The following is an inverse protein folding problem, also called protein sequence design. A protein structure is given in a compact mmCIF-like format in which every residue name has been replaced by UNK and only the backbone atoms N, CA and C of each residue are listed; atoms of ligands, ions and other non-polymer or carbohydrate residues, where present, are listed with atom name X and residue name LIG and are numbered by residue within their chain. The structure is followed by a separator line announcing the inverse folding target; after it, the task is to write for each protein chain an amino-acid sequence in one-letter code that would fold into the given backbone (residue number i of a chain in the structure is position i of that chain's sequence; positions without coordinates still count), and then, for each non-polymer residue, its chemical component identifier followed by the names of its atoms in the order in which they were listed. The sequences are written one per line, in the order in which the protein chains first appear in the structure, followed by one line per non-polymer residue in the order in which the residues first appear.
data_IF_306230583342
#
_entry.id   IF_306230583342
#
_cell.length_a   1.000
_cell.length_b   1.000
_cell.length_c   1.000
_cell.angle_alpha   90.00
_cell.angle_beta   90.00
_cell.angle_gamma   90.00
#
_symmetry.space_group_name_H-M   'P 1'
#
loop_
_entity.id
_entity.type
_entity.pdbx_description
1 polymer ?
#
# COMPACT_ATOMS: atom_id res chain seq x y z
N UNK A 1 0.55 -11.19 -5.76
CA UNK A 1 0.44 -11.28 -6.08
C UNK A 1 0.23 -11.31 -6.22
N UNK A 2 0.35 -11.00 -6.21
CA UNK A 2 0.43 -10.78 -6.07
C UNK A 2 1.14 -11.46 -6.67
N UNK A 3 0.69 -11.11 -6.77
CA UNK A 3 1.08 -11.76 -6.95
C UNK A 3 1.11 -12.23 -6.81
N UNK A 4 1.21 -11.75 -7.06
CA UNK A 4 1.46 -12.26 -7.08
C UNK A 4 1.33 -12.59 -7.09
N UNK A 5 1.36 -11.83 -7.51
CA UNK A 5 1.49 -11.95 -6.82
C UNK A 5 1.11 -12.90 -6.84
N UNK A 6 1.49 -11.96 -6.66
CA UNK A 6 1.41 -12.55 -6.77
C UNK A 6 1.67 -12.79 -6.94
N UNK A 7 1.75 -13.01 -6.78
CA UNK A 7 1.94 -12.78 -6.85
C UNK A 7 2.19 -13.05 -6.66
N UNK A 8 2.41 -13.02 -7.04
CA UNK A 8 3.37 -12.80 -7.50
C UNK A 8 2.95 -12.99 -7.22
N UNK A 9 3.17 -12.74 -7.07
CA UNK A 9 3.59 -12.33 -7.07
C UNK A 9 3.71 -12.85 -6.77
N UNK A 10 3.79 -12.17 -7.23
CA UNK A 10 4.36 -12.39 -7.12
C UNK A 10 4.64 -12.46 -6.61
N UNK A 11 4.61 -12.86 -6.49
CA UNK A 11 4.95 -12.27 -6.40
C UNK A 11 5.53 -12.35 -6.79
N UNK A 12 5.34 -12.19 -6.82
CA UNK A 12 5.92 -12.04 -5.97
C UNK A 12 6.20 -12.07 -5.87
N UNK A 13 6.76 -11.78 -5.71
CA UNK A 13 6.44 -11.44 -5.82
C UNK A 13 6.52 -11.57 -5.08
N UNK A 14 7.54 -11.58 -5.10
CA UNK A 14 7.50 -10.84 -4.71
C UNK A 14 8.47 -11.76 -4.10
N UNK A 15 8.56 -11.41 -4.43
CA UNK A 15 9.17 -11.01 -3.86
C UNK A 15 9.05 -11.31 -3.88
N UNK A 16 9.49 -11.51 -3.23
CA UNK A 16 9.48 -11.76 -2.91
C UNK A 16 9.49 -11.78 -2.21
N UNK A 17 10.39 -11.88 -2.37
CA UNK A 17 10.38 -12.03 -2.17
C UNK A 17 10.63 -12.53 -1.36
N UNK A 18 10.86 -12.61 -1.23
CA UNK A 18 10.90 -11.48 -0.75
C UNK A 18 11.29 -12.74 0.74
N UNK A 19 11.30 -12.91 0.31
CA UNK A 19 11.32 -12.25 0.97
C UNK A 19 11.60 -12.40 1.44
N UNK A 20 11.66 -12.88 1.67
CA UNK A 20 11.89 -12.13 2.71
C UNK A 20 12.15 -12.31 3.18
N UNK A 21 12.02 -12.67 3.14
CA UNK A 21 11.84 -12.48 3.62
C UNK A 21 12.28 -11.59 4.30
N UNK A 22 12.42 -12.00 4.39
CA UNK A 22 12.41 -11.45 5.36
C UNK A 22 12.44 -10.95 5.55
N UNK A 23 12.63 -11.61 5.67
CA UNK A 23 12.60 -10.90 6.20
C UNK A 23 12.00 -10.96 7.35
N UNK A 24 11.61 -10.79 7.40
CA UNK A 24 11.20 -10.83 8.56
C UNK A 24 10.17 -9.66 8.94
N UNK A 25 9.87 -8.83 8.33
CA UNK A 25 8.45 -7.93 8.53
C UNK A 25 7.39 -8.66 7.34
N UNK A 26 7.86 -9.32 6.43
CA UNK A 26 6.87 -9.90 5.82
C UNK A 26 6.20 -9.04 4.08
N UNK A 27 4.61 -9.01 3.90
CA UNK A 27 4.45 -8.45 2.56
C UNK A 27 4.60 -7.27 3.10
N UNK A 28 4.24 -6.00 2.64
CA UNK A 28 4.01 -4.29 3.22
C UNK A 28 2.51 -4.19 2.48
N UNK A 29 1.81 -5.31 2.24
CA UNK A 29 0.42 -5.28 1.82
C UNK A 29 -0.69 -4.85 3.20
N UNK A 30 -1.07 -3.84 3.13
CA UNK A 30 -2.02 -3.16 4.20
C UNK A 30 -3.36 -3.19 3.81
N UNK A 31 -3.93 -3.28 3.10
CA UNK A 31 -5.10 -3.48 2.69
C UNK A 31 -5.37 -4.00 1.25
N UNK A 32 -6.46 -4.41 1.05
CA UNK A 32 -7.57 -5.02 -0.52
C UNK A 32 -8.62 -4.70 -0.50
N UNK A 33 -9.57 -3.76 -1.67
CA UNK A 33 -10.75 -4.01 -1.37
C UNK A 33 -11.17 -3.91 -3.33
N UNK A 34 -12.09 -3.88 -3.53
CA UNK A 34 -12.28 -4.13 -5.03
C UNK A 34 -11.56 -3.76 -6.02
N UNK A 35 -11.07 -4.73 -5.78
CA UNK A 35 -9.37 -5.09 -6.69
C UNK A 35 -8.43 -4.32 -6.58
N UNK A 36 -8.69 -3.44 -5.42
CA UNK A 36 -7.53 -2.38 -5.52
C UNK A 36 -6.69 -3.49 -4.18
N UNK A 37 -5.42 -2.88 -4.09
CA UNK A 37 -3.91 -3.60 -3.35
C UNK A 37 -3.68 -2.48 -2.76
N UNK A 38 -3.31 -2.20 -1.67
CA UNK A 38 -3.01 -1.04 -1.11
C UNK A 38 -1.36 -1.41 -0.10
N UNK A 39 0.01 -0.89 -0.86
CA UNK A 39 0.76 -1.27 -0.24
C UNK A 39 1.93 -0.11 0.46
N UNK A 40 2.18 -0.50 2.02
CA UNK A 40 2.93 1.12 2.49
C UNK A 40 4.68 0.14 2.66
N UNK A 41 5.27 1.22 2.17
CA UNK A 41 6.73 0.61 2.29
C UNK A 41 7.85 0.81 3.51
N UNK A 42 8.78 0.65 4.08
CA UNK A 42 9.40 0.59 4.64
C UNK A 42 10.56 1.68 4.10
N UNK A 43 11.63 2.38 5.08
CA UNK A 43 11.87 3.15 3.99
C UNK A 43 12.14 4.18 3.48
N UNK A 44 11.06 4.64 3.46
CA UNK A 44 10.33 5.58 2.68
C UNK A 44 10.34 7.32 3.27
N UNK A 45 11.08 7.24 3.97
CA UNK A 45 11.35 8.47 5.69
C UNK A 45 12.28 10.12 4.41
N UNK A 46 12.72 9.44 2.96
CA UNK A 46 13.04 10.51 2.48
C UNK A 46 12.25 11.49 2.26
N UNK A 47 10.75 10.84 2.35
CA UNK A 47 9.33 11.72 1.44
C UNK A 47 8.83 12.34 2.46
N UNK A 48 8.75 13.66 2.31
CA UNK A 48 8.09 14.46 3.45
C UNK A 48 6.37 14.02 3.74
N UNK A 49 5.80 13.84 2.42
CA UNK A 49 3.99 13.35 2.84
C UNK A 49 4.27 11.82 3.20
N UNK A 50 3.77 11.83 3.82
CA UNK A 50 2.44 10.29 4.47
C UNK A 50 2.26 9.82 3.03
N UNK A 51 2.54 8.73 2.96
CA UNK A 51 1.57 8.46 1.39
C UNK A 51 1.35 6.54 1.37
N UNK A 52 0.87 6.12 0.65
CA UNK A 52 0.53 4.84 0.73
C UNK A 52 0.50 4.60 -1.30
N UNK A 53 0.98 3.52 -1.09
CA UNK A 53 0.76 3.18 -3.32
C UNK A 53 -0.53 2.09 -3.32
N UNK A 54 -1.23 2.01 -4.25
CA UNK A 54 -2.63 1.59 -4.86
C UNK A 54 -1.97 0.79 -6.07
N UNK A 55 -2.24 -0.39 -6.47
CA UNK A 55 -2.58 -1.29 -7.84
C UNK A 55 -3.83 -1.66 -8.21
N UNK A 56 -3.78 -1.36 -8.90
CA UNK A 56 -5.25 -1.64 -9.48
C UNK A 56 -5.09 -2.10 -11.29
N UNK A 57 -5.36 -3.53 -11.75
CA UNK A 57 -5.61 -3.17 -13.24
C UNK A 57 -4.17 -3.34 -13.89
N UNK A 58 -3.03 -3.69 -13.36
CA UNK A 58 -1.78 -3.43 -13.79
C UNK A 58 -1.25 -2.17 -13.87
N UNK A 59 -2.14 -0.81 -13.03
CA UNK A 59 -2.02 0.16 -12.84
C UNK A 59 -1.68 0.25 -11.41
N UNK A 60 -0.59 1.34 -11.29
CA UNK A 60 0.43 2.49 -9.75
C UNK A 60 -0.09 3.32 -9.36
N UNK A 61 -0.24 3.92 -8.72
CA UNK A 61 -0.35 5.17 -8.04
C UNK A 61 0.24 5.27 -6.60
N UNK A 62 0.46 6.52 -6.72
CA UNK A 62 1.37 7.39 -5.18
C UNK A 62 -0.28 7.83 -4.70
N UNK A 63 -0.32 7.90 -3.75
CA UNK A 63 -1.65 8.52 -2.72
C UNK A 63 -1.09 9.50 -1.63
N UNK A 64 -1.33 10.25 -1.13
CA UNK A 64 -1.23 10.93 0.14
C UNK A 64 -2.26 10.41 0.93
N UNK A 65 -1.52 10.45 2.23
CA UNK A 65 -2.81 9.91 3.55
C UNK A 65 -3.96 10.50 3.05
N UNK A 66 -3.93 12.13 2.57
CA UNK A 66 -4.97 12.81 2.58
C UNK A 66 -5.96 12.60 1.12
N UNK A 67 -5.49 11.44 0.65
CA UNK A 67 -6.37 11.10 -0.93
C UNK A 67 -5.44 12.35 -2.13
N UNK A 68 -4.49 12.64 -1.70
CA UNK A 68 -4.28 13.10 -3.16
C UNK A 68 -3.34 12.28 -4.07
N UNK A 69 -3.57 12.39 -5.09
CA UNK A 69 -2.74 11.40 -6.38
C UNK A 69 -1.15 12.30 -6.44
N UNK A 70 -0.10 11.61 -6.04
CA UNK A 70 1.31 12.06 -6.18
C UNK A 70 1.78 11.78 -7.62
N UNK A 71 1.54 10.70 -7.89
CA UNK A 71 2.54 10.34 -8.92
C UNK A 71 1.74 8.67 -9.44
N UNK A 72 2.49 8.44 -10.48
CA UNK A 72 1.07 7.14 -11.44
C UNK A 72 -0.53 7.77 -11.57
N UNK A 73 -0.73 6.78 -11.89
CA UNK A 73 -2.64 6.59 -12.12
C UNK A 73 -2.96 5.62 -11.91
N UNK A 74 -4.80 5.39 -11.71
CA UNK A 74 -5.53 4.42 -11.51
C UNK A 74 -6.40 4.92 -12.20
N UNK A 75 -7.53 4.05 -12.62
CA UNK A 75 -8.46 4.65 -13.21
C UNK A 75 -9.55 5.43 -12.49
N UNK A 76 -10.31 6.25 -13.04
CA UNK A 76 -10.89 7.28 -12.25
C UNK A 76 -11.71 6.65 -11.46
N UNK A 77 -12.70 5.15 -11.17
CA UNK A 77 -13.00 4.76 -10.17
C UNK A 77 -12.56 4.08 -9.06
N UNK A 78 -11.49 3.58 -10.14
CA UNK A 78 -10.49 2.68 -8.63
C UNK A 78 -10.08 4.38 -7.83
N UNK A 79 -9.09 5.20 -8.31
CA UNK A 79 -8.88 6.09 -7.47
C UNK A 79 -9.63 6.72 -6.83
N UNK A 80 -11.15 6.55 -7.13
CA UNK A 80 -12.33 7.40 -6.18
C UNK A 80 -12.19 6.48 -4.98
N UNK A 81 -12.17 5.01 -4.72
CA UNK A 81 -12.53 4.16 -4.38
C UNK A 81 -11.28 4.17 -3.28
N UNK A 82 -10.13 4.11 -3.73
CA UNK A 82 -8.54 4.50 -2.77
C UNK A 82 -8.46 5.91 -2.14
N UNK A 83 -9.43 6.77 -2.83
CA UNK A 83 -9.36 8.18 -1.83
C UNK A 83 -10.95 8.31 -0.46
N UNK A 84 -11.68 8.08 -1.10
CA UNK A 84 -12.61 7.35 -0.31
C UNK A 84 -12.18 6.72 0.78
N UNK A 85 -11.52 5.68 0.61
CA UNK A 85 -10.34 4.53 1.83
C UNK A 85 -9.62 5.27 2.81
N UNK A 86 -8.74 6.30 2.06
CA UNK A 86 -7.96 7.58 2.85
C UNK A 86 -8.49 8.15 3.68
N UNK A 87 -9.46 8.94 3.48
CA UNK A 87 -10.41 9.74 3.98
C UNK A 87 -10.74 8.84 5.34
N UNK A 88 -11.52 7.81 4.88
CA UNK A 88 -12.36 6.94 6.03
C UNK A 88 -10.88 6.22 6.76
N UNK A 89 -9.91 6.15 6.58
CA UNK A 89 -8.79 5.53 7.22
C UNK A 89 -7.76 6.14 7.42
N UNK A 90 -7.70 7.15 7.54
CA UNK A 90 -6.96 8.39 7.58
C UNK A 90 -5.59 7.91 8.65
N UNK A 91 -6.28 7.91 10.16
CA UNK A 91 -5.64 7.86 11.30
C UNK A 91 -5.01 6.32 11.46
N UNK A 92 -5.38 5.21 10.73
CA UNK A 92 -5.02 4.32 10.78
C UNK A 92 -3.82 4.12 9.72
N UNK A 93 -4.21 4.81 8.80
CA UNK A 93 -2.84 5.37 7.23
C UNK A 93 -1.72 6.00 8.05
N UNK A 94 -1.71 6.94 9.09
CA UNK A 94 -1.07 7.56 9.58
C UNK A 94 -0.45 6.98 10.59
N UNK A 95 -0.92 6.12 11.29
CA UNK A 95 -0.45 5.14 12.48
C UNK A 95 0.58 4.40 11.63
N UNK A 96 0.42 3.96 10.56
CA UNK A 96 1.62 2.55 9.74
C UNK A 96 2.30 3.41 9.13
N UNK A 97 2.08 4.81 8.53
CA UNK A 97 3.18 5.42 8.42
C UNK A 97 4.44 6.06 9.31
N UNK A 98 4.33 6.37 10.58
CA UNK A 98 4.80 6.19 12.02
C UNK A 98 5.75 4.89 12.25
N UNK A 99 4.99 3.67 11.78
CA UNK A 99 5.55 2.77 12.14
C UNK A 99 6.69 2.11 10.93
N UNK A 100 6.32 2.67 9.84
CA UNK A 100 7.20 2.44 8.99
C UNK A 100 8.49 3.11 8.99
N UNK A 101 8.61 4.48 9.59
CA UNK A 101 9.59 5.25 9.46
C UNK A 101 10.51 4.89 11.31
N UNK A 102 9.65 3.86 11.94
CA UNK A 102 10.63 3.25 12.98
C UNK A 102 10.84 2.45 12.67
N UNK A 103 10.59 1.35 11.54
CA UNK A 103 11.03 0.11 10.68
C UNK A 103 10.21 -1.27 12.01
N UNK A 104 9.12 -0.54 11.69
CA UNK A 104 8.15 -1.66 13.06
C UNK A 104 7.13 -2.30 12.13
N UNK A 105 6.86 -3.48 12.48
CA UNK A 105 5.69 -4.14 11.69
C UNK A 105 4.49 -3.09 11.14
N UNK A 106 4.46 -3.58 9.96
CA UNK A 106 2.83 -2.94 9.78
C UNK A 106 1.49 -3.55 10.17
N UNK A 107 0.38 -2.87 10.64
CA UNK A 107 -0.44 -3.46 11.13
C UNK A 107 -1.49 -3.40 9.78
N UNK A 108 -1.77 -4.46 9.58
CA UNK A 108 -3.46 -4.48 8.69
C UNK A 108 -4.44 -3.62 8.64
N UNK A 109 -5.00 -2.65 7.77
CA UNK A 109 -6.23 -1.71 7.81
C UNK A 109 -7.36 -2.08 6.89
N UNK A 110 -8.56 -2.17 7.78
CA UNK A 110 -9.87 -2.31 7.33
C UNK A 110 -10.07 -1.70 5.91
N UNK A 111 -10.57 -2.91 5.07
CA UNK A 111 -11.05 -2.51 3.90
C UNK A 111 -11.77 -1.26 3.57
N UNK A 112 -12.12 -0.68 1.90
CA UNK A 112 -13.29 0.25 2.06
C UNK A 112 -14.70 -1.17 2.52
N UNK A 113 -15.53 -0.69 2.68
CA UNK A 113 -16.91 -1.67 3.07
C UNK A 113 -17.83 -1.30 1.80
#
# INVERSE_FOLDING_TARGET
MYRRILGRPIGRDLPCRGLHLGYGRGVPRVSAFYGVVIYMYWNERDHPVAHFHAYHAGRRASVSADGVLLAGGLESRALGFVQEWASLRHDEIMANWERARKNEPLLAIPPLP
#
